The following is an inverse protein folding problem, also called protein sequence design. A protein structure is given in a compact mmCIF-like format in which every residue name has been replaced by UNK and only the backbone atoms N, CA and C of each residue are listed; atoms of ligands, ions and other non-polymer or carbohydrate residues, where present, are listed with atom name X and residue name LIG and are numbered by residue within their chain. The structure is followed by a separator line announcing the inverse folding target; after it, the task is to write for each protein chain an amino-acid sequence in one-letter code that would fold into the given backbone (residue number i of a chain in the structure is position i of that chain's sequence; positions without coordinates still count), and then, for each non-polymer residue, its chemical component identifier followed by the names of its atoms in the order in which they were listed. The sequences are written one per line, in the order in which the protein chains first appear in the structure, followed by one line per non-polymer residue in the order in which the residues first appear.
data_IF_044161831021
#
_entry.id   IF_044161831021
#
_cell.length_a   1.000
_cell.length_b   1.000
_cell.length_c   1.000
_cell.angle_alpha   90.00
_cell.angle_beta   90.00
_cell.angle_gamma   90.00
#
_symmetry.space_group_name_H-M   'P 1'
#
loop_
_entity.id
_entity.type
_entity.pdbx_description
1 polymer ?
#
# COMPACT_ATOMS: atom_id res chain seq x y z
N UNK A 1 20.10 20.11 -7.70
CA UNK A 1 19.88 19.22 -8.72
C UNK A 1 20.39 18.14 -8.00
N UNK A 2 21.48 17.58 -7.05
CA UNK A 2 21.53 16.12 -6.74
C UNK A 2 19.60 15.73 -5.88
N UNK A 3 19.47 16.51 -5.43
CA UNK A 3 18.41 16.35 -4.70
C UNK A 3 16.62 16.33 -5.31
N UNK A 4 17.09 16.71 -6.24
CA UNK A 4 15.73 16.61 -7.34
C UNK A 4 15.93 15.51 -8.48
N UNK A 5 17.09 14.93 -8.36
CA UNK A 5 17.24 13.80 -9.11
C UNK A 5 16.93 12.28 -7.79
N UNK A 6 17.34 12.80 -7.05
CA UNK A 6 16.97 11.52 -5.72
C UNK A 6 15.21 11.41 -5.53
N UNK A 7 14.72 12.54 -5.87
CA UNK A 7 12.87 12.19 -5.96
C UNK A 7 12.63 12.18 -7.14
N UNK A 8 13.18 12.49 -8.22
CA UNK A 8 12.98 11.69 -9.50
C UNK A 8 12.97 10.20 -9.31
N UNK A 9 14.47 9.43 -9.26
CA UNK A 9 14.93 8.35 -8.97
C UNK A 9 13.29 7.37 -8.13
N UNK A 10 13.20 8.17 -6.80
CA UNK A 10 11.83 7.62 -6.01
C UNK A 10 10.91 7.08 -6.85
N UNK A 11 10.21 8.44 -7.33
CA UNK A 11 8.97 8.39 -8.00
C UNK A 11 9.30 7.06 -9.14
N UNK A 12 10.40 7.14 -9.90
CA UNK A 12 10.30 6.04 -10.89
C UNK A 12 10.19 4.62 -10.22
N UNK A 13 10.81 4.05 -9.40
CA UNK A 13 10.88 3.06 -8.45
C UNK A 13 9.53 3.02 -7.55
N UNK A 14 8.45 3.93 -7.35
CA UNK A 14 7.54 3.37 -6.80
C UNK A 14 6.68 3.14 -7.60
N UNK A 15 6.62 3.76 -8.91
CA UNK A 15 5.77 3.49 -10.36
C UNK A 15 6.41 1.79 -10.73
N UNK A 16 7.70 1.32 -10.65
CA UNK A 16 7.63 -0.05 -11.18
C UNK A 16 7.38 -0.42 -10.07
N UNK A 17 7.17 -0.71 -8.98
CA UNK A 17 6.75 -1.40 -8.16
C UNK A 17 5.08 -1.51 -8.32
N UNK A 18 4.48 -0.20 -7.78
CA UNK A 18 2.83 -0.10 -8.55
C UNK A 18 2.51 -1.07 -9.60
N UNK A 19 3.98 -1.17 -11.12
CA UNK A 19 3.38 -1.67 -12.33
C UNK A 19 3.45 -3.17 -12.20
N UNK A 20 4.44 -3.60 -11.05
CA UNK A 20 4.81 -4.99 -10.32
C UNK A 20 3.52 -5.57 -9.58
N UNK A 21 3.23 -4.90 -8.92
CA UNK A 21 2.08 -5.26 -8.34
C UNK A 21 0.17 -5.41 -9.24
N UNK A 22 0.15 -4.13 -9.62
CA UNK A 22 -0.69 -4.65 -10.77
C UNK A 22 -0.96 -5.64 -11.67
N UNK A 23 0.50 -6.27 -12.30
CA UNK A 23 0.43 -7.33 -12.58
C UNK A 23 0.40 -8.68 -11.44
N UNK A 24 0.55 -8.26 -10.54
CA UNK A 24 0.78 -9.57 -9.55
C UNK A 24 -0.75 -9.91 -9.07
N UNK A 25 -1.46 -9.28 -9.14
CA UNK A 25 -2.73 -9.17 -8.80
C UNK A 25 -3.80 -9.90 -9.69
N UNK A 26 -2.96 -9.66 -10.87
CA UNK A 26 -3.86 -9.99 -12.04
C UNK A 26 -3.62 -12.17 -12.43
N UNK A 27 -2.15 -12.31 -11.43
CA UNK A 27 -1.75 -13.72 -12.28
C UNK A 27 -1.15 -14.21 -10.98
N UNK A 28 -1.24 -13.75 -9.37
CA UNK A 28 -1.30 -14.43 -8.46
C UNK A 28 -1.72 -15.34 -8.12
N UNK A 29 -1.47 -16.77 -7.86
CA UNK A 29 -1.87 -17.96 -7.20
C UNK A 29 -2.37 -18.28 -6.30
N UNK A 30 -1.62 -16.88 -5.17
CA UNK A 30 -1.98 -16.91 -4.12
C UNK A 30 -3.41 -15.84 -3.66
N UNK A 31 -4.34 -16.78 -3.14
CA UNK A 31 -5.33 -15.48 -2.31
C UNK A 31 -5.16 -15.52 -0.99
N UNK A 32 -5.03 -14.07 -0.67
CA UNK A 32 -4.52 -13.16 0.36
C UNK A 32 -5.80 -12.90 1.31
N UNK A 33 -5.27 -14.10 3.18
CA UNK A 33 -6.26 -13.56 3.88
C UNK A 33 -6.37 -12.18 4.29
N UNK A 34 -4.71 -11.81 4.54
CA UNK A 34 -4.57 -10.42 5.04
C UNK A 34 -3.77 -9.43 3.69
N UNK A 35 -3.88 -8.45 3.59
CA UNK A 35 -3.08 -7.19 2.80
C UNK A 35 -2.38 -6.54 3.60
N UNK A 36 -1.04 -6.23 3.76
CA UNK A 36 -0.26 -5.05 4.30
C UNK A 36 -0.44 -4.13 3.29
N UNK A 37 -0.98 -3.03 3.82
CA UNK A 37 -0.53 -1.92 2.41
C UNK A 37 -0.08 -0.44 3.63
N UNK A 38 0.52 0.11 3.07
CA UNK A 38 1.67 0.87 3.24
C UNK A 38 2.50 1.46 2.78
N UNK A 39 3.81 2.35 3.76
CA UNK A 39 5.04 2.88 2.93
C UNK A 39 6.01 1.95 3.45
N UNK A 40 7.63 2.11 3.56
CA UNK A 40 8.61 1.53 3.82
C UNK A 40 8.60 0.55 5.02
N UNK A 41 7.70 1.27 6.38
CA UNK A 41 7.86 0.25 7.08
C UNK A 41 7.13 -1.05 6.80
N UNK A 42 5.98 -1.18 5.81
CA UNK A 42 5.35 -1.97 5.03
C UNK A 42 6.32 -3.14 4.47
N UNK A 43 6.48 -2.18 3.20
CA UNK A 43 7.46 -3.07 1.88
C UNK A 43 8.39 -3.43 2.63
N UNK A 44 9.45 -3.28 3.73
CA UNK A 44 10.43 -4.15 4.54
C UNK A 44 9.78 -4.65 5.84
N UNK A 45 8.99 -5.20 5.68
CA UNK A 45 8.68 -5.81 7.03
C UNK A 45 8.38 -7.57 6.06
N UNK A 46 9.13 -8.39 7.11
CA UNK A 46 9.43 -9.74 7.20
C UNK A 46 8.51 -10.53 7.61
N UNK A 47 7.06 -10.22 6.86
CA UNK A 47 6.30 -10.83 7.20
C UNK A 47 5.94 -12.65 7.52
N UNK A 48 6.61 -12.78 6.57
CA UNK A 48 6.77 -14.59 6.85
C UNK A 48 7.48 -15.31 7.63
N UNK A 49 8.78 -14.44 8.12
CA UNK A 49 9.63 -14.91 9.00
C UNK A 49 8.66 -14.58 10.51
N UNK A 50 8.16 -13.67 10.46
CA UNK A 50 7.64 -13.12 11.72
C UNK A 50 6.18 -13.36 12.43
N UNK A 51 5.40 -13.84 11.04
CA UNK A 51 3.94 -14.71 11.04
C UNK A 51 3.53 -15.86 10.90
N UNK A 52 4.59 -16.28 10.08
CA UNK A 52 4.69 -17.94 9.27
C UNK A 52 3.66 -17.51 7.96
N UNK A 53 3.25 -18.92 7.84
CA UNK A 53 2.39 -18.98 6.36
C UNK A 53 1.33 -19.65 6.73
N UNK A 54 0.61 -20.13 8.00
CA UNK A 54 -1.06 -20.52 8.57
C UNK A 54 -1.53 -19.77 7.80
N UNK A 55 -1.87 -18.46 7.73
CA UNK A 55 -2.04 -17.25 7.08
C UNK A 55 -1.71 -16.84 6.07
N UNK A 56 -2.23 -16.95 4.69
CA UNK A 56 -1.63 -16.11 3.37
C UNK A 56 -2.01 -14.69 3.52
N UNK A 57 -0.47 -13.91 3.63
CA UNK A 57 0.12 -12.17 4.28
C UNK A 57 0.53 -12.29 3.22
N UNK A 58 0.17 -10.75 2.24
CA UNK A 58 0.45 -10.51 1.11
C UNK A 58 1.01 -9.13 1.57
N UNK A 59 2.43 -8.69 1.03
CA UNK A 59 2.69 -7.39 1.49
C UNK A 59 2.46 -6.24 -0.32
N UNK A 60 1.82 -5.05 0.11
CA UNK A 60 1.66 -4.55 -0.98
C UNK A 60 2.50 -2.81 -0.38
N UNK A 61 3.26 -3.00 0.72
CA UNK A 61 4.05 -1.88 0.76
C UNK A 61 4.86 -1.08 -0.19
N UNK A 62 5.05 0.34 -0.39
CA UNK A 62 5.55 0.68 -1.05
C UNK A 62 6.71 2.17 -0.30
N UNK A 63 7.74 2.08 -0.50
CA UNK A 63 8.98 3.28 -0.19
C UNK A 63 8.52 4.41 -0.20
N UNK A 64 8.60 5.09 0.50
CA UNK A 64 8.11 6.70 0.23
C UNK A 64 6.62 7.06 0.19
N UNK A 65 5.99 6.08 0.11
CA UNK A 65 4.94 6.17 0.01
C UNK A 65 3.71 7.48 1.19
N UNK A 66 3.14 8.60 0.62
CA UNK A 66 2.15 8.91 1.13
C UNK A 66 0.84 8.98 0.95
N UNK A 67 0.09 9.08 2.37
CA UNK A 67 -1.64 9.36 1.80
C UNK A 67 -2.50 9.38 0.37
N UNK A 68 -1.58 10.53 -0.33
CA UNK A 68 -2.47 11.12 -1.64
C UNK A 68 -2.09 10.02 -2.85
N UNK A 69 -0.61 9.56 -2.72
CA UNK A 69 -0.16 8.23 -3.84
C UNK A 69 -0.80 7.08 -3.30
N UNK A 70 -1.35 6.50 -2.27
CA UNK A 70 -2.28 5.39 -2.12
C UNK A 70 -3.68 5.44 -2.14
N UNK A 71 -3.75 6.60 -2.08
CA UNK A 71 -5.29 7.02 -2.47
C UNK A 71 -5.34 6.98 -4.35
N UNK A 72 -4.50 7.58 -5.23
CA UNK A 72 -4.38 7.87 -6.72
C UNK A 72 -4.15 6.19 -6.94
N UNK A 73 -3.30 5.74 -6.39
CA UNK A 73 -2.98 4.32 -6.24
C UNK A 73 -3.43 2.81 -5.88
N UNK A 74 -4.83 2.79 -5.10
CA UNK A 74 -5.04 2.10 -4.57
C UNK A 74 -5.39 0.67 -5.23
N UNK A 75 -5.70 0.96 -6.72
CA UNK A 75 -5.73 -0.57 -7.69
C UNK A 75 -4.70 -1.43 -7.99
N UNK A 76 -3.39 -0.74 -7.86
CA UNK A 76 -2.47 -1.45 -7.60
C UNK A 76 -2.27 -2.65 -5.93
N UNK A 77 -2.70 -2.16 -5.08
CA UNK A 77 -2.60 -2.55 -4.00
C UNK A 77 -3.63 -3.65 -3.20
N UNK A 78 -4.85 -3.46 -4.40
CA UNK A 78 -5.91 -4.53 -3.50
C UNK A 78 -6.04 -5.62 -4.50
N UNK A 79 -5.83 -6.73 -4.34
CA UNK A 79 -6.82 -8.23 -5.19
C UNK A 79 -7.22 -9.53 -4.27
N UNK A 80 -7.64 -10.65 -4.90
CA UNK A 80 -8.21 -11.63 -3.87
C UNK A 80 -9.66 -11.34 -3.91
N UNK A 81 -10.04 -12.77 -3.68
CA UNK A 81 -11.76 -12.90 -3.77
C UNK A 81 -12.23 -13.06 -2.56
N UNK A 82 -11.40 -12.86 -2.02
CA UNK A 82 -11.67 -13.41 0.29
C UNK A 82 -10.28 -12.47 1.28
N UNK A 83 -10.78 -11.55 0.83
CA UNK A 83 -9.49 -10.60 1.97
C UNK A 83 -10.71 -11.11 3.64
N UNK A 84 -9.42 -10.92 4.48
CA UNK A 84 -10.38 -11.14 5.28
C UNK A 84 -10.09 -9.67 6.25
N UNK A 85 -8.74 -9.23 6.15
CA UNK A 85 -8.50 -7.87 6.71
C UNK A 85 -7.25 -7.20 5.79
N UNK A 86 -7.49 -5.81 5.82
CA UNK A 86 -6.36 -5.10 5.63
C UNK A 86 -5.90 -4.40 6.68
N UNK A 87 -4.62 -4.26 6.65
CA UNK A 87 -3.36 -3.55 7.77
C UNK A 87 -3.30 -2.64 6.73
N UNK A 88 -3.05 -1.64 7.27
CA UNK A 88 -2.70 0.04 6.64
C UNK A 88 -1.64 0.67 7.62
N UNK A 89 -0.75 0.99 7.41
CA UNK A 89 0.65 1.47 7.88
C UNK A 89 0.74 2.86 7.11
N UNK A 90 0.91 3.54 7.04
CA UNK A 90 0.90 5.07 6.23
C UNK A 90 1.09 6.76 7.01
N UNK A 91 1.21 7.28 6.67
CA UNK A 91 1.34 8.74 6.45
C UNK A 91 2.71 9.55 7.32
N UNK A 92 3.49 8.37 8.14
CA UNK A 92 4.53 9.01 8.57
C UNK A 92 5.50 10.12 7.03
N UNK A 93 5.49 10.05 5.65
CA UNK A 93 6.30 10.26 4.46
C UNK A 93 4.69 11.99 4.58
N UNK A 94 3.46 11.80 4.98
CA UNK A 94 2.98 12.86 4.77
C UNK A 94 3.36 13.90 5.54
N UNK A 95 4.03 13.81 7.15
CA UNK A 95 4.35 14.79 7.98
C UNK A 95 5.69 15.10 8.07
N UNK A 96 6.33 13.97 7.21
CA UNK A 96 7.57 14.56 6.51
C UNK A 96 8.14 15.25 5.70
N UNK A 97 7.59 15.52 4.81
CA UNK A 97 6.96 16.37 3.34
C UNK A 97 6.16 17.48 4.04
N UNK A 98 5.50 17.79 5.08
CA UNK A 98 5.02 18.90 5.65
C UNK A 98 3.55 18.65 4.77
N UNK A 99 2.75 17.82 4.51
CA UNK A 99 1.18 17.78 3.87
C UNK A 99 0.18 18.25 5.57
N UNK A 100 -0.33 19.14 4.57
CA UNK A 100 -1.63 19.05 6.01
C UNK A 100 -1.95 18.07 6.34
N UNK A 101 -2.22 17.54 7.61
CA UNK A 101 -3.04 16.75 8.43
C UNK A 101 -4.35 16.72 8.09
N UNK A 102 -5.42 17.45 7.74
CA UNK A 102 -6.21 17.42 7.15
C UNK A 102 -6.61 16.78 5.29
N UNK A 103 -5.26 16.96 5.12
CA UNK A 103 -5.37 16.51 3.49
C UNK A 103 -5.10 14.93 3.85
N UNK A 104 -4.10 14.47 4.89
CA UNK A 104 -3.89 12.77 4.62
C UNK A 104 -5.11 12.11 5.31
N UNK A 105 -5.65 13.15 6.19
CA UNK A 105 -7.31 12.92 6.88
C UNK A 105 -8.12 12.23 5.97
N UNK A 106 -8.65 13.41 5.09
CA UNK A 106 -9.12 13.43 3.66
C UNK A 106 -8.91 11.83 2.69
N UNK A 107 -7.54 12.40 2.45
CA UNK A 107 -7.39 10.84 1.60
C UNK A 107 -7.24 9.53 2.42
N UNK A 108 -7.36 9.21 3.74
CA UNK A 108 -7.35 8.26 4.10
C UNK A 108 -8.77 7.69 4.57
N UNK A 109 -10.05 8.86 4.46
CA UNK A 109 -11.20 8.32 4.62
C UNK A 109 -11.29 8.15 3.04
N UNK A 110 -10.99 8.97 2.03
CA UNK A 110 -11.77 8.16 0.88
C UNK A 110 -11.06 6.77 0.46
N UNK A 111 -9.49 6.28 0.81
CA UNK A 111 -9.20 4.83 0.87
C UNK A 111 -10.02 4.21 1.41
N UNK A 112 -10.46 4.38 2.84
CA UNK A 112 -11.30 3.38 3.90
C UNK A 112 -13.05 3.27 2.85
N UNK A 113 -13.64 4.43 2.23
CA UNK A 113 -14.30 4.07 1.69
C UNK A 113 -14.95 3.42 0.67
N UNK A 114 -13.34 3.85 -0.31
CA UNK A 114 -13.40 2.37 -1.46
C UNK A 114 -13.07 1.05 -1.17
N UNK A 115 -12.75 1.27 0.28
CA UNK A 115 -12.17 -0.50 0.38
C UNK A 115 -13.48 -0.80 1.14
N UNK A 116 -14.21 -0.06 1.65
CA UNK A 116 -15.59 -0.45 2.33
C UNK A 116 -16.95 -0.91 0.96
N UNK A 117 -16.97 -0.14 0.04
CA UNK A 117 -17.71 -0.26 -1.31
C UNK A 117 -17.00 -1.99 -2.19
N UNK A 118 -16.11 -1.49 -2.30
CA UNK A 118 -15.15 -3.08 -3.21
C UNK A 118 -14.74 -3.92 -2.29
N UNK A 119 -14.52 -4.35 -0.76
CA UNK A 119 -14.51 -5.26 -0.35
C UNK A 119 -15.38 -5.04 1.19
N UNK A 120 -16.59 -5.12 0.90
CA UNK A 120 -17.35 -4.65 2.27
C UNK A 120 -17.58 -5.76 3.26
N UNK A 121 -16.66 -6.73 3.22
CA UNK A 121 -16.99 -8.34 4.15
C UNK A 121 -15.64 -7.43 4.85
N UNK A 122 -14.74 -6.95 4.19
CA UNK A 122 -13.10 -7.10 4.83
C UNK A 122 -13.35 -6.18 6.77
N UNK A 123 -12.37 -6.43 7.07
CA UNK A 123 -12.30 -5.75 8.71
C UNK A 123 -10.88 -4.69 8.36
#
# INVERSE_FOLDING_TARGET
MAVQLLENWLLKEQEKIQTKYRHLNQVSVLEPNIVFIGDSIVEYYPLQELFGTSKTIVNRGIRGYQTGLLLENLDAHLYGGAVDKIVLLIGTNDIGKDVPVNETLNNLEAIIQSIARDYPLTE
#
